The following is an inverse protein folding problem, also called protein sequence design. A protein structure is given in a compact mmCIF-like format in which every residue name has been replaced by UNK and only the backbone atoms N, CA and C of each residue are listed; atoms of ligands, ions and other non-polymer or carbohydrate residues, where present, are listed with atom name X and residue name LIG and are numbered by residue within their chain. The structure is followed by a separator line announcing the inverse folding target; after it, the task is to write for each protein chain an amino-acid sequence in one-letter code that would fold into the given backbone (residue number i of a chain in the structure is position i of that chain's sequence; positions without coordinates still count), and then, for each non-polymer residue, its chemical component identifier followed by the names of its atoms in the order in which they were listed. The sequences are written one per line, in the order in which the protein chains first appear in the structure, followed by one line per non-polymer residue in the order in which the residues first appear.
data_IF_640692072481
#
_entry.id   IF_640692072481
#
_cell.length_a   1.000
_cell.length_b   1.000
_cell.length_c   1.000
_cell.angle_alpha   90.00
_cell.angle_beta   90.00
_cell.angle_gamma   90.00
#
_symmetry.space_group_name_H-M   'P 1'
#
loop_
_entity.id
_entity.type
_entity.pdbx_description
1 polymer ?
#
# COMPACT_ATOMS: atom_id res chain seq x y z
N UNK A 1 14.32 6.49 -18.77
CA UNK A 1 12.70 6.67 -18.01
C UNK A 1 11.72 6.86 -18.92
N UNK A 2 10.60 6.08 -18.71
CA UNK A 2 9.62 5.91 -19.60
C UNK A 2 8.83 7.43 -20.41
N UNK A 3 9.14 8.50 -19.97
CA UNK A 3 8.58 9.92 -20.53
C UNK A 3 9.55 10.52 -20.78
N UNK A 4 10.81 10.39 -21.04
CA UNK A 4 12.14 11.47 -21.20
C UNK A 4 12.37 11.76 -22.79
N UNK A 5 12.04 10.85 -23.51
CA UNK A 5 11.76 11.16 -24.69
C UNK A 5 10.63 11.60 -25.60
N UNK A 6 9.50 12.00 -25.17
CA UNK A 6 8.09 12.27 -25.21
C UNK A 6 7.87 13.32 -25.07
N UNK A 7 7.66 14.30 -26.65
CA UNK A 7 7.80 15.83 -26.17
C UNK A 7 6.42 16.43 -25.52
N UNK A 8 5.57 15.06 -25.24
CA UNK A 8 3.93 15.08 -24.92
C UNK A 8 3.41 13.68 -24.82
N UNK A 9 3.28 13.41 -22.94
CA UNK A 9 3.14 12.16 -22.38
C UNK A 9 1.51 12.10 -21.46
N UNK A 10 1.16 11.09 -21.45
CA UNK A 10 -0.36 11.09 -20.80
C UNK A 10 0.44 9.87 -19.59
N UNK A 11 -0.52 10.77 -18.18
CA UNK A 11 0.56 9.53 -17.28
C UNK A 11 -1.45 9.38 -16.36
N UNK A 12 -1.39 8.20 -16.20
CA UNK A 12 -2.93 7.75 -15.35
C UNK A 12 -2.07 7.59 -13.97
N UNK A 13 -3.28 8.33 -13.41
CA UNK A 13 -2.76 7.86 -11.93
C UNK A 13 -4.22 7.34 -11.24
N UNK A 14 -3.53 5.55 -10.63
CA UNK A 14 -4.80 4.92 -10.22
C UNK A 14 -4.52 4.70 -8.40
N UNK A 15 -5.74 5.80 -7.86
CA UNK A 15 -6.01 5.02 -6.24
C UNK A 15 -6.42 4.19 -6.46
N UNK A 16 -5.95 2.81 -5.37
CA UNK A 16 -6.39 2.38 -5.24
C UNK A 16 -7.14 1.93 -3.96
N UNK A 17 -7.94 1.07 -3.47
CA UNK A 17 -8.64 0.95 -2.08
C UNK A 17 -10.14 1.67 -1.69
N UNK A 18 -10.40 2.00 -0.78
CA UNK A 18 -12.01 2.12 -0.25
C UNK A 18 -11.99 3.74 0.32
N UNK A 19 -12.13 4.56 -0.07
CA UNK A 19 -12.29 5.76 0.10
C UNK A 19 -13.27 5.68 1.89
N UNK A 20 -14.21 4.85 1.92
CA UNK A 20 -14.85 4.84 3.14
C UNK A 20 -14.26 4.25 4.05
N UNK A 21 -13.21 3.80 3.60
CA UNK A 21 -12.35 2.51 5.03
C UNK A 21 -11.09 3.55 5.02
N UNK A 22 -10.92 3.94 6.61
CA UNK A 22 -9.26 5.32 6.50
C UNK A 22 -8.44 4.94 6.22
N UNK A 23 -8.28 3.29 6.71
CA UNK A 23 -6.78 2.40 6.67
C UNK A 23 -6.69 1.91 4.75
N UNK A 24 -7.45 2.02 4.40
CA UNK A 24 -7.75 2.08 2.68
C UNK A 24 -7.64 3.07 2.33
N UNK A 25 -7.75 4.15 2.88
CA UNK A 25 -8.55 5.38 1.91
C UNK A 25 -7.42 6.19 1.01
N UNK A 26 -6.04 5.42 0.97
CA UNK A 26 -4.73 6.30 0.52
C UNK A 26 -4.62 6.56 -1.12
N UNK A 27 -4.79 5.63 -1.84
CA UNK A 27 -4.84 5.78 -2.96
C UNK A 27 -6.26 6.50 -3.25
N UNK A 28 -7.39 7.00 -3.10
CA UNK A 28 -8.45 7.43 -3.65
C UNK A 28 -8.32 9.08 -2.98
N UNK A 29 -7.74 9.14 -1.71
CA UNK A 29 -7.34 10.40 -1.37
C UNK A 29 -6.10 11.47 -2.13
N UNK A 30 -4.82 10.66 -2.25
CA UNK A 30 -4.02 11.17 -3.31
C UNK A 30 -4.78 11.34 -5.01
N UNK A 31 -5.68 10.35 -5.44
CA UNK A 31 -6.28 11.21 -6.56
C UNK A 31 -7.09 11.79 -6.35
N UNK A 32 -7.77 12.52 -5.31
CA UNK A 32 -8.55 13.71 -5.12
C UNK A 32 -8.03 14.75 -5.06
N UNK A 33 -6.41 14.35 -4.52
CA UNK A 33 -5.90 15.86 -3.92
C UNK A 33 -4.76 16.15 -5.22
N UNK A 34 -4.19 15.50 -6.18
CA UNK A 34 -3.52 15.70 -7.26
C UNK A 34 -3.87 16.68 -8.07
N UNK A 35 -3.21 17.02 -8.97
CA UNK A 35 -3.94 17.85 -10.23
C UNK A 35 -4.43 17.60 -11.71
N UNK A 36 -5.50 16.88 -11.45
CA UNK A 36 -5.74 16.43 -12.82
C UNK A 36 -5.58 17.75 -14.22
N UNK A 37 -4.87 17.35 -15.60
CA UNK A 37 -5.25 18.60 -16.24
C UNK A 37 -5.23 18.08 -17.36
N UNK A 38 -5.77 16.76 -17.60
CA UNK A 38 -5.55 16.01 -19.00
C UNK A 38 -6.62 16.67 -19.74
N UNK A 39 -7.96 17.18 -19.44
CA UNK A 39 -9.20 17.88 -20.23
C UNK A 39 -8.47 18.76 -20.45
N UNK A 40 -7.81 19.83 -20.33
CA UNK A 40 -7.38 21.20 -20.72
C UNK A 40 -5.72 21.31 -21.51
N UNK A 41 -4.80 20.21 -20.91
CA UNK A 41 -3.68 20.11 -20.83
C UNK A 41 -2.91 20.20 -22.29
N UNK A 42 -3.81 20.00 -23.63
CA UNK A 42 -3.65 20.11 -25.18
C UNK A 42 -3.86 21.74 -25.53
N UNK A 43 -4.85 22.28 -24.74
CA UNK A 43 -5.03 24.22 -24.85
C UNK A 43 -4.17 24.90 -24.13
N UNK A 44 -3.72 24.15 -22.74
CA UNK A 44 -2.51 24.98 -22.09
C UNK A 44 -1.25 24.79 -22.86
N UNK A 45 -1.15 23.63 -23.75
CA UNK A 45 0.69 23.49 -23.51
C UNK A 45 1.61 22.67 -22.85
N UNK A 46 0.42 22.18 -21.89
CA UNK A 46 1.36 21.33 -20.98
C UNK A 46 1.44 20.09 -21.45
N UNK A 47 2.98 19.72 -21.07
CA UNK A 47 3.62 18.24 -21.85
C UNK A 47 3.57 17.28 -21.06
N UNK A 48 2.96 17.19 -19.94
CA UNK A 48 2.47 16.37 -19.67
C UNK A 48 0.71 16.11 -18.67
N UNK A 49 0.09 15.22 -19.34
CA UNK A 49 -1.06 15.40 -19.28
C UNK A 49 -1.58 13.99 -18.44
N UNK A 50 -2.18 14.48 -17.08
CA UNK A 50 -2.90 13.82 -16.06
C UNK A 50 -4.31 13.25 -15.64
N UNK A 51 -4.20 12.37 -15.96
CA UNK A 51 -5.69 11.78 -15.39
C UNK A 51 -5.55 10.75 -14.39
N UNK A 52 -6.84 10.90 -13.57
CA UNK A 52 -6.59 9.72 -12.24
C UNK A 52 -8.24 9.43 -12.33
N UNK A 53 -7.91 7.98 -11.54
CA UNK A 53 -9.15 7.42 -11.47
C UNK A 53 -8.81 6.60 -10.10
N UNK A 54 -10.14 6.58 -9.16
CA UNK A 54 -10.00 5.79 -8.00
C UNK A 54 -11.35 5.13 -8.05
N UNK A 55 -11.52 3.72 -8.20
CA UNK A 55 -12.23 2.68 -9.48
C UNK A 55 -13.08 2.31 -8.08
N UNK A 56 -12.93 2.34 -6.54
CA UNK A 56 -13.54 1.30 -5.34
C UNK A 56 -12.77 -0.19 -5.31
N UNK A 57 -13.90 -0.28 -4.70
CA UNK A 57 -13.01 -1.76 -4.45
C UNK A 57 -14.67 -2.81 -4.78
N UNK A 58 -14.28 -4.05 -5.45
CA UNK A 58 -15.07 -4.81 -5.73
C UNK A 58 -16.53 -4.95 -5.34
N UNK A 59 -16.40 -5.03 -3.38
CA UNK A 59 -17.82 -5.18 -2.91
C UNK A 59 -18.51 -4.20 -2.69
N UNK A 60 -17.63 -3.14 -3.95
CA UNK A 60 -18.98 -1.54 -4.25
C UNK A 60 -19.45 -1.50 -5.56
N UNK A 61 -18.24 -1.98 -6.53
CA UNK A 61 -18.58 -1.79 -7.80
C UNK A 61 -19.44 -3.53 -8.67
N UNK A 62 -19.21 -4.70 -7.81
CA UNK A 62 -19.47 -6.07 -8.39
C UNK A 62 -18.31 -6.12 -9.60
N UNK A 63 -17.04 -5.40 -9.90
CA UNK A 63 -16.63 -5.62 -11.12
C UNK A 63 -14.48 -5.95 -10.28
N UNK A 64 -14.16 -6.59 -11.06
CA UNK A 64 -12.60 -6.95 -11.08
C UNK A 64 -11.67 -5.45 -11.43
N UNK A 65 -10.91 -4.75 -10.39
CA UNK A 65 -10.40 -3.81 -10.42
C UNK A 65 -9.62 -3.98 -11.65
N UNK A 66 -8.79 -4.51 -12.08
CA UNK A 66 -7.92 -5.01 -12.94
C UNK A 66 -8.82 -4.89 -14.70
N UNK A 67 -9.81 -5.37 -14.63
CA UNK A 67 -10.92 -5.22 -15.56
C UNK A 67 -11.46 -3.82 -16.08
N UNK A 68 -11.39 -2.77 -14.76
CA UNK A 68 -11.88 -1.34 -15.23
C UNK A 68 -10.66 -1.00 -15.86
N UNK A 69 -9.79 -1.35 -15.15
CA UNK A 69 -8.72 -0.55 -14.93
C UNK A 69 -8.07 -1.10 -16.92
N UNK A 70 -8.19 -1.98 -17.47
CA UNK A 70 -7.98 -2.38 -18.89
C UNK A 70 -8.93 -1.41 -19.35
N UNK A 71 -10.22 -1.34 -19.35
CA UNK A 71 -11.20 -0.27 -19.89
C UNK A 71 -10.83 0.83 -20.29
N UNK A 72 -10.31 1.33 -19.32
CA UNK A 72 -9.71 2.72 -19.00
C UNK A 72 -8.74 3.47 -19.91
N UNK A 73 -7.66 1.80 -19.74
CA UNK A 73 -5.96 2.21 -20.58
C UNK A 73 -6.51 2.42 -21.85
N UNK A 74 -7.36 1.12 -22.41
CA UNK A 74 -7.46 1.13 -23.83
C UNK A 74 -8.33 2.55 -24.35
N UNK A 75 -9.03 3.21 -23.55
CA UNK A 75 -9.34 4.17 -24.14
C UNK A 75 -8.47 4.95 -24.05
N UNK A 76 -7.86 5.43 -23.32
CA UNK A 76 -6.95 6.47 -22.96
C UNK A 76 -6.05 6.49 -23.28
N UNK A 77 -5.45 5.43 -23.52
CA UNK A 77 -4.17 5.16 -23.72
C UNK A 77 -2.80 5.78 -23.44
N UNK A 78 -2.83 5.56 -22.01
CA UNK A 78 -1.80 6.77 -21.18
C UNK A 78 -0.31 5.89 -21.45
N UNK A 79 1.14 6.74 -21.39
CA UNK A 79 2.15 6.36 -21.47
C UNK A 79 2.51 5.28 -20.19
N UNK A 80 2.27 5.80 -19.42
CA UNK A 80 2.39 5.19 -17.77
C UNK A 80 1.23 5.36 -17.10
N UNK A 81 1.36 4.04 -16.17
CA UNK A 81 0.01 3.96 -14.89
C UNK A 81 0.74 3.81 -13.32
N UNK A 82 0.26 5.01 -12.71
CA UNK A 82 0.53 4.95 -11.48
C UNK A 82 -0.10 4.49 -10.40
N UNK A 83 0.33 3.41 -10.15
CA UNK A 83 -1.21 2.67 -8.88
C UNK A 83 -0.68 3.05 -7.61
N UNK A 84 -1.35 3.57 -6.98
CA UNK A 84 -1.19 3.51 -5.45
C UNK A 84 -1.93 3.21 -4.79
N UNK A 85 -1.30 2.56 -3.48
CA UNK A 85 -2.23 1.48 -2.21
C UNK A 85 -1.52 1.79 -1.22
N UNK A 86 -2.81 1.21 -0.24
CA UNK A 86 -2.62 1.07 1.30
C UNK A 86 -2.04 -0.56 1.25
N UNK A 87 -0.71 -0.25 1.96
CA UNK A 87 -0.01 -1.92 1.68
C UNK A 87 -0.59 -2.44 3.76
N UNK A 88 -0.17 -3.49 3.88
CA UNK A 88 0.23 -4.10 5.31
C UNK A 88 1.73 -4.54 5.29
N UNK A 89 2.05 -3.66 6.96
CA UNK A 89 2.73 -3.46 7.29
C UNK A 89 3.51 -5.36 7.76
N UNK A 90 4.51 -5.88 6.94
CA UNK A 90 5.45 -6.91 7.66
C UNK A 90 6.13 -6.58 8.94
N UNK A 91 6.18 -5.48 9.52
CA UNK A 91 7.14 -5.30 10.27
C UNK A 91 6.64 -3.60 10.84
N UNK A 92 5.79 -3.54 12.10
CA UNK A 92 5.32 -2.48 12.91
C UNK A 92 5.89 -1.30 13.10
N UNK A 93 7.34 -1.38 12.69
CA UNK A 93 7.89 -0.29 12.20
C UNK A 93 7.99 0.45 10.95
N UNK A 94 7.40 0.03 10.12
CA UNK A 94 7.28 0.35 9.12
C UNK A 94 5.85 1.22 8.52
N UNK A 95 4.96 0.96 9.47
CA UNK A 95 3.50 1.56 9.81
C UNK A 95 3.64 3.28 9.24
N UNK A 96 3.13 3.44 8.10
CA UNK A 96 3.17 4.51 8.07
C UNK A 96 4.21 5.49 7.94
N UNK A 97 5.75 4.76 7.81
CA UNK A 97 7.10 5.06 7.80
C UNK A 97 8.03 5.29 6.65
N UNK A 98 6.92 4.18 5.96
CA UNK A 98 7.73 3.80 4.52
C UNK A 98 7.15 3.93 3.36
N UNK A 99 7.71 4.80 2.05
CA UNK A 99 6.96 4.28 0.69
C UNK A 99 7.74 3.17 -0.13
N UNK A 100 6.82 1.97 -0.37
CA UNK A 100 7.35 1.14 -1.11
C UNK A 100 7.13 1.98 -2.90
N UNK A 101 8.33 1.33 -3.89
CA UNK A 101 8.42 1.59 -5.18
C UNK A 101 8.01 0.24 -5.71
N UNK A 102 7.61 0.35 -6.57
CA UNK A 102 7.37 -0.96 -7.48
C UNK A 102 7.67 -0.89 -8.89
N UNK A 103 8.12 -1.26 -10.01
CA UNK A 103 8.12 -1.35 -11.27
C UNK A 103 7.41 -2.45 -12.12
N UNK A 104 7.15 -3.46 -11.31
CA UNK A 104 6.47 -4.77 -11.70
C UNK A 104 5.08 -5.06 -11.24
N UNK A 105 3.87 -3.61 -11.12
CA UNK A 105 3.00 -3.08 -10.44
C UNK A 105 2.87 -4.09 -9.11
N UNK A 106 1.04 -4.19 -8.65
CA UNK A 106 0.99 -4.10 -7.20
C UNK A 106 0.06 -5.13 -7.64
N UNK A 107 -0.11 -6.16 -6.56
CA UNK A 107 -1.46 -7.19 -6.57
C UNK A 107 -2.52 -6.53 -5.63
N UNK A 108 -3.44 -5.64 -5.60
CA UNK A 108 -4.29 -5.48 -4.41
C UNK A 108 -5.06 -6.47 -3.45
N UNK A 109 -4.92 -6.15 -2.06
CA UNK A 109 -5.22 -7.45 -1.25
C UNK A 109 -4.22 -8.15 -1.03
N UNK A 110 -3.25 -8.54 -1.49
CA UNK A 110 -2.29 -9.89 -1.35
C UNK A 110 -1.83 -9.85 -0.22
N UNK A 111 -1.49 -8.34 1.03
CA UNK A 111 -1.37 -8.10 1.72
C UNK A 111 -2.24 -8.84 3.22
N UNK A 112 -3.51 -8.99 2.59
CA UNK A 112 -4.24 -9.48 3.88
C UNK A 112 -5.19 -10.38 3.38
N UNK A 113 -4.12 -11.23 2.53
CA UNK A 113 -4.71 -12.48 1.99
C UNK A 113 -6.04 -13.06 0.59
N UNK A 114 -6.36 -11.38 0.44
CA UNK A 114 -6.63 -11.47 -0.97
C UNK A 114 -6.21 -11.48 -2.46
N UNK A 115 -6.00 -12.64 -3.55
CA UNK A 115 -6.15 -13.29 -4.44
C UNK A 115 -6.56 -12.45 -5.57
N UNK A 116 -6.24 -11.55 -5.80
CA UNK A 116 -7.18 -10.05 -6.83
C UNK A 116 -6.26 -10.42 -8.41
N UNK A 117 -6.28 -10.19 -9.21
CA UNK A 117 -5.55 -9.79 -10.59
C UNK A 117 -4.74 -8.94 -10.31
N UNK A 118 -3.47 -9.22 -10.47
CA UNK A 118 -2.42 -8.05 -10.28
C UNK A 118 -2.44 -6.78 -11.47
N UNK A 119 -2.30 -5.97 -10.75
CA UNK A 119 -2.40 -4.38 -11.90
C UNK A 119 -0.83 -4.65 -11.95
N UNK A 120 -0.36 -5.04 -13.22
CA UNK A 120 1.02 -5.12 -13.68
C UNK A 120 0.79 -4.68 -15.61
N UNK A 121 1.92 -4.52 -16.31
CA UNK A 121 2.18 -3.96 -17.61
C UNK A 121 1.53 -5.29 -18.35
N UNK A 122 1.64 -6.58 -17.83
CA UNK A 122 1.28 -7.56 -18.74
C UNK A 122 -0.68 -7.41 -18.83
N UNK A 123 -0.74 -7.07 -17.59
CA UNK A 123 -2.44 -7.02 -17.59
C UNK A 123 -3.01 -6.10 -18.03
N UNK A 124 -2.82 -4.84 -18.12
CA UNK A 124 -2.91 -3.54 -18.11
C UNK A 124 -2.67 -3.31 -19.79
N UNK A 125 -1.44 -3.73 -20.65
CA UNK A 125 -0.63 -3.00 -21.38
C UNK A 125 -0.35 -1.75 -21.60
N UNK A 126 0.40 -1.06 -20.71
CA UNK A 126 1.28 -0.43 -20.49
C UNK A 126 2.35 -0.73 -19.42
N UNK A 127 3.32 0.16 -19.01
CA UNK A 127 4.14 0.22 -18.15
C UNK A 127 3.48 0.79 -16.44
N UNK A 128 3.88 -0.23 -15.71
CA UNK A 128 3.32 0.22 -14.41
C UNK A 128 4.03 0.58 -13.41
N UNK A 129 4.37 1.68 -12.74
CA UNK A 129 4.85 2.49 -11.41
C UNK A 129 3.82 2.10 -10.15
N UNK A 130 4.28 1.10 -9.50
CA UNK A 130 3.42 1.29 -8.09
C UNK A 130 4.16 1.73 -6.82
N UNK A 131 3.48 2.48 -6.40
CA UNK A 131 3.43 3.29 -4.84
C UNK A 131 2.34 2.81 -4.02
N UNK A 132 3.16 2.07 -2.99
CA UNK A 132 2.92 1.36 -1.64
C UNK A 132 2.99 2.04 -0.68
N UNK A 133 1.69 2.33 0.96
CA UNK A 133 2.17 3.36 1.85
C UNK A 133 1.31 1.93 2.84
N UNK A 134 2.69 1.12 3.59
CA UNK A 134 2.25 0.37 4.80
C UNK A 134 1.04 1.43 6.26
N UNK A 135 -0.33 1.05 5.86
CA UNK A 135 -1.19 1.76 6.60
C UNK A 135 -1.86 0.84 7.61
N UNK A 136 -1.39 -0.65 7.54
CA UNK A 136 -1.96 -1.29 8.45
C UNK A 136 -1.08 -2.02 8.91
N UNK A 137 -1.07 -2.86 10.32
CA UNK A 137 -0.65 -4.49 10.62
C UNK A 137 -1.20 -5.20 11.23
N UNK A 138 -1.34 -6.69 10.58
CA UNK A 138 -2.18 -7.56 11.98
C UNK A 138 -1.37 -7.81 13.29
N UNK A 139 -2.29 -8.70 13.62
CA UNK A 139 -2.43 -8.94 15.11
C UNK A 139 -0.90 -9.84 15.15
N UNK A 140 -1.15 -10.82 14.44
CA UNK A 140 0.54 -11.89 14.51
C UNK A 140 1.56 -10.70 14.36
N UNK A 141 2.13 -9.74 13.33
CA UNK A 141 2.97 -8.96 13.51
C UNK A 141 3.57 -8.22 14.63
N UNK A 142 2.11 -7.30 15.12
CA UNK A 142 2.41 -6.81 16.53
C UNK A 142 3.15 -8.11 17.31
N UNK A 143 2.41 -9.07 17.67
CA UNK A 143 2.99 -10.12 18.87
C UNK A 143 4.50 -10.42 18.61
N UNK A 144 4.42 -11.05 17.13
CA UNK A 144 5.58 -11.50 16.59
C UNK A 144 6.96 -10.32 17.41
N UNK A 145 6.94 -9.17 16.58
CA UNK A 145 7.92 -7.83 16.62
C UNK A 145 8.03 -7.34 18.29
N UNK A 146 6.86 -7.55 19.27
CA UNK A 146 7.07 -7.63 20.39
C UNK A 146 7.63 -8.67 20.95
N UNK A 147 7.58 -9.95 20.57
CA UNK A 147 8.47 -11.39 21.00
C UNK A 147 9.68 -11.35 20.90
N UNK A 148 10.38 -10.71 19.36
CA UNK A 148 11.56 -10.43 18.97
C UNK A 148 12.01 -9.41 20.13
N UNK A 149 11.50 -7.94 20.24
CA UNK A 149 11.96 -7.22 21.57
C UNK A 149 12.08 -7.95 22.84
N UNK A 150 11.12 -8.21 23.04
CA UNK A 150 11.32 -9.13 24.19
C UNK A 150 12.60 -10.31 24.81
N UNK A 151 12.78 -10.79 23.28
CA UNK A 151 13.93 -11.83 23.24
C UNK A 151 14.84 -11.36 23.31
N UNK A 152 15.27 -10.15 22.75
CA UNK A 152 16.52 -9.35 22.62
C UNK A 152 16.95 -8.38 23.91
N UNK A 153 15.82 -8.29 24.80
CA UNK A 153 16.08 -7.61 26.50
C UNK A 153 16.57 -8.87 27.23
N UNK A 154 16.07 -9.91 26.85
CA UNK A 154 15.92 -11.18 28.13
C UNK A 154 17.85 -11.82 27.90
N UNK A 155 17.93 -11.56 26.43
CA UNK A 155 19.31 -12.14 25.93
C UNK A 155 20.51 -11.10 26.76
N UNK A 156 20.35 -10.38 27.15
CA UNK A 156 21.02 -9.06 28.01
C UNK A 156 21.28 -9.90 29.20
N UNK A 157 20.55 -10.70 29.62
CA UNK A 157 20.75 -11.10 31.30
C UNK A 157 20.91 -12.73 31.27
N UNK A 158 21.97 -13.07 31.94
CA UNK A 158 22.92 -13.76 32.25
C UNK A 158 22.15 -15.22 32.54
N UNK A 159 21.01 -15.17 32.89
CA UNK A 159 19.85 -15.79 33.62
C UNK A 159 18.89 -17.04 32.22
N UNK A 160 18.88 -16.08 31.50
CA UNK A 160 17.70 -15.98 30.65
C UNK A 160 18.11 -16.04 28.99
N UNK A 161 19.32 -15.94 29.07
CA UNK A 161 19.89 -16.54 27.49
C UNK A 161 19.75 -17.79 27.13
N UNK A 162 19.82 -18.91 27.22
CA UNK A 162 19.11 -19.90 26.71
C UNK A 162 18.19 -20.12 26.45
N UNK A 163 17.12 -19.31 27.10
CA UNK A 163 15.82 -18.90 26.06
C UNK A 163 15.75 -18.54 25.07
N UNK A 164 16.22 -16.87 24.75
CA UNK A 164 16.45 -16.81 23.71
C UNK A 164 17.44 -16.76 22.61
N UNK A 165 18.59 -18.00 23.16
CA UNK A 165 19.32 -18.95 22.04
C UNK A 165 18.19 -19.70 21.39
N UNK A 166 17.03 -20.74 22.35
CA UNK A 166 16.30 -21.44 21.42
C UNK A 166 15.50 -20.87 20.49
N UNK A 167 14.78 -19.45 20.58
CA UNK A 167 14.30 -19.29 19.92
C UNK A 167 14.67 -18.35 18.57
N UNK A 168 16.30 -17.75 18.61
CA UNK A 168 16.66 -17.56 17.86
C UNK A 168 17.02 -18.36 16.45
N UNK A 169 17.44 -19.99 16.68
CA UNK A 169 17.15 -20.86 15.65
C UNK A 169 15.80 -20.73 14.97
N UNK A 170 14.73 -20.07 15.11
CA UNK A 170 13.68 -20.42 14.23
C UNK A 170 13.96 -19.11 13.35
N UNK A 171 13.58 -18.99 12.09
CA UNK A 171 13.59 -18.50 10.98
C UNK A 171 12.46 -17.31 11.38
N UNK A 172 12.08 -15.77 10.74
CA UNK A 172 11.33 -14.80 10.64
C UNK A 172 9.46 -15.44 10.79
N UNK A 173 9.45 -16.51 9.26
CA UNK A 173 8.78 -16.76 8.85
C UNK A 173 8.18 -18.10 9.66
N UNK A 174 8.83 -18.80 10.52
CA UNK A 174 8.29 -19.95 11.36
C UNK A 174 7.70 -19.25 12.66
N UNK A 175 8.80 -18.34 13.12
CA UNK A 175 8.18 -17.44 14.40
C UNK A 175 6.59 -17.17 14.29
N UNK A 176 6.26 -16.57 13.20
CA UNK A 176 5.10 -15.92 12.47
C UNK A 176 4.20 -16.58 12.73
N UNK A 177 4.41 -18.06 11.74
CA UNK A 177 3.73 -19.16 12.03
C UNK A 177 3.53 -19.61 13.23
N UNK A 178 3.77 -20.06 14.18
CA UNK A 178 3.95 -20.32 15.49
C UNK A 178 2.86 -19.34 16.10
N UNK A 179 3.27 -17.79 16.07
CA UNK A 179 2.23 -16.96 16.95
C UNK A 179 1.12 -17.00 16.34
N UNK A 180 0.77 -17.17 15.34
CA UNK A 180 -0.79 -17.66 14.13
C UNK A 180 -1.47 -19.06 15.00
N UNK A 181 -0.63 -19.61 15.03
CA UNK A 181 -1.23 -21.03 15.69
C UNK A 181 -1.77 -20.73 17.38
N UNK A 182 -0.83 -20.08 18.22
CA UNK A 182 -1.25 -19.88 19.76
C UNK A 182 -2.08 -18.28 20.03
N UNK A 183 -2.44 -17.76 18.85
CA UNK A 183 -3.20 -16.52 19.09
C UNK A 183 -4.41 -16.62 18.61
N UNK A 184 -5.52 -16.29 19.43
CA UNK A 184 -6.81 -16.42 19.35
C UNK A 184 -7.31 -16.39 17.69
N UNK A 185 -8.56 -17.46 17.22
CA UNK A 185 -8.84 -17.40 15.78
C UNK A 185 -9.61 -15.81 15.45
N UNK A 186 -10.34 -14.91 16.60
CA UNK A 186 -10.71 -13.66 16.78
C UNK A 186 -9.38 -12.77 16.68
N UNK A 187 -8.39 -13.00 16.96
CA UNK A 187 -7.14 -12.17 16.84
C UNK A 187 -6.49 -12.33 15.31
N UNK A 188 -5.92 -13.27 14.84
CA UNK A 188 -5.38 -13.62 14.10
C UNK A 188 -6.01 -12.97 12.56
N UNK A 189 -7.15 -12.52 12.43
CA UNK A 189 -7.63 -11.61 11.63
C UNK A 189 -7.90 -10.22 12.19
N UNK A 190 -7.44 -9.75 12.80
CA UNK A 190 -7.35 -8.24 13.52
C UNK A 190 -5.98 -7.42 12.85
N UNK A 191 -6.60 -6.52 12.44
CA UNK A 191 -5.78 -5.38 11.92
C UNK A 191 -5.85 -4.06 12.87
N UNK A 192 -4.38 -3.32 12.93
CA UNK A 192 -4.61 -1.89 13.93
C UNK A 192 -4.30 -0.82 12.46
N UNK A 193 -4.67 0.23 12.29
CA UNK A 193 -3.75 1.03 11.58
C UNK A 193 -4.01 1.92 12.30
N UNK A 194 -2.98 2.83 12.04
CA UNK A 194 -1.82 4.02 12.89
C UNK A 194 -3.22 5.39 12.22
N UNK A 195 -3.84 5.97 12.81
CA UNK A 195 -4.59 7.35 12.12
C UNK A 195 -3.18 8.36 12.36
N UNK A 196 -3.33 8.59 10.77
CA UNK A 196 -1.89 9.82 10.79
C UNK A 196 -2.54 11.43 11.62
N UNK A 197 -3.64 11.54 12.33
CA UNK A 197 -4.35 12.36 12.10
C UNK A 197 -3.50 13.35 13.78
N UNK A 198 -2.54 12.72 14.09
CA UNK A 198 -1.63 13.12 15.28
C UNK A 198 -0.98 14.67 15.31
N UNK A 199 -0.70 14.74 14.10
CA UNK A 199 0.36 16.06 13.73
C UNK A 199 -1.01 17.16 12.97
N UNK A 200 -1.34 18.18 13.59
CA UNK A 200 -2.09 19.33 13.46
C UNK A 200 -1.52 19.57 11.59
N UNK A 201 -2.10 19.52 11.12
CA UNK A 201 -1.70 20.59 9.70
C UNK A 201 -1.35 21.48 10.02
N UNK A 202 0.27 22.04 9.16
CA UNK A 202 0.59 23.39 9.22
C UNK A 202 -0.62 24.55 9.06
N UNK A 203 -1.83 23.89 8.48
CA UNK A 203 -3.17 24.59 8.10
C UNK A 203 -3.98 25.07 9.28
N UNK A 204 -4.08 24.05 10.16
CA UNK A 204 -4.83 24.16 11.38
C UNK A 204 -4.29 24.90 12.64
N UNK A 205 -2.73 25.18 12.17
CA UNK A 205 -2.15 26.11 13.16
C UNK A 205 -1.93 27.28 13.10
N UNK A 206 -2.69 28.36 11.97
CA UNK A 206 -3.04 29.24 11.34
C UNK A 206 -4.71 30.10 12.03
N UNK A 207 -5.07 29.33 12.73
CA UNK A 207 -6.53 29.79 13.57
C UNK A 207 -6.14 30.07 14.95
N UNK A 208 -5.05 30.60 15.49
CA UNK A 208 -5.13 30.90 16.83
C UNK A 208 -4.56 32.01 16.87
#
# INVERSE_FOLDING_TARGET
GYIREKEKATVLVLGLGNADVTADALGPDVVKNIEINRHYAKEAGIQVAVAGLAPGVMAQTGMETAELVRGVVRQLKPDVLIAIDSLAARDSSRLNTTIQLSSQGIHPGSGVGNHRVGITEDVVGVPVLAIGVPTVVDAPTIVNDTMENFLKAIAQSKELKSVSRIFSEYSPREKYELIREVISPEMVNMYVTCLLYTSPSPRDQRGS
#
